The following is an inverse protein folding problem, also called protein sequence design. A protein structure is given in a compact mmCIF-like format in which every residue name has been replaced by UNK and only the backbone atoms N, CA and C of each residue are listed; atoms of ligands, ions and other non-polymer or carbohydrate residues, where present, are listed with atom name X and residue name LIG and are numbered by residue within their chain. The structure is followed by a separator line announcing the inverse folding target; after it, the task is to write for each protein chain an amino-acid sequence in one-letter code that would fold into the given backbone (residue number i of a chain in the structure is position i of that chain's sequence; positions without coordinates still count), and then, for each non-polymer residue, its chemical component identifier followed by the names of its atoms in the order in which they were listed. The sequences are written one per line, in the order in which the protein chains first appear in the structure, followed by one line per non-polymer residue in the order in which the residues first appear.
data_IF_820553990945
#
_entry.id   IF_820553990945
#
_cell.length_a   1.000
_cell.length_b   1.000
_cell.length_c   1.000
_cell.angle_alpha   90.00
_cell.angle_beta   90.00
_cell.angle_gamma   90.00
#
_symmetry.space_group_name_H-M   'P 1'
#
loop_
_entity.id
_entity.type
_entity.pdbx_description
1 polymer ?
#
# COMPACT_ATOMS: atom_id res chain seq x y z
N UNK A 1 20.57 -2.46 -9.16
CA UNK A 1 19.29 -2.00 -10.10
C UNK A 1 18.31 -2.87 -10.69
N UNK A 2 19.23 -3.89 -11.45
CA UNK A 2 18.28 -5.14 -12.26
C UNK A 2 17.28 -5.66 -11.06
N UNK A 3 18.34 -6.47 -10.15
CA UNK A 3 17.24 -7.29 -9.23
C UNK A 3 16.25 -6.35 -8.45
N UNK A 4 16.27 -4.63 -8.25
CA UNK A 4 15.22 -4.29 -7.77
C UNK A 4 14.23 -4.22 -8.66
N UNK A 5 14.47 -4.06 -9.76
CA UNK A 5 13.42 -3.48 -11.20
C UNK A 5 12.62 -5.01 -11.06
N UNK A 6 12.95 -5.80 -11.26
CA UNK A 6 12.55 -7.30 -11.38
C UNK A 6 11.42 -8.00 -9.85
N UNK A 7 11.89 -7.34 -8.79
CA UNK A 7 10.84 -7.96 -7.59
C UNK A 7 9.66 -6.40 -7.51
N UNK A 8 10.41 -5.48 -7.98
CA UNK A 8 9.32 -4.18 -8.34
C UNK A 8 8.25 -5.10 -9.11
N UNK A 9 8.56 -5.57 -10.31
CA UNK A 9 7.91 -6.06 -11.79
C UNK A 9 6.80 -7.32 -10.86
N UNK A 10 7.28 -8.05 -10.01
CA UNK A 10 6.89 -8.91 -9.76
C UNK A 10 5.08 -8.70 -8.99
N UNK A 11 5.53 -7.16 -8.03
CA UNK A 11 4.06 -7.16 -7.36
C UNK A 11 3.26 -6.35 -8.23
N UNK A 12 3.64 -5.62 -9.31
CA UNK A 12 2.95 -4.59 -10.37
C UNK A 12 1.98 -6.36 -11.14
N UNK A 13 2.14 -7.32 -11.21
CA UNK A 13 1.67 -8.01 -11.76
C UNK A 13 0.48 -8.37 -10.33
N UNK A 14 0.58 -8.66 -9.23
CA UNK A 14 -0.19 -8.96 -8.10
C UNK A 14 -1.18 -7.45 -8.25
N UNK A 15 -0.94 -6.69 -7.96
CA UNK A 15 -1.72 -5.28 -8.29
C UNK A 15 -2.38 -4.94 -8.94
N UNK A 16 -2.24 -5.94 -10.07
CA UNK A 16 -3.04 -5.70 -11.53
C UNK A 16 -4.44 -6.38 -11.32
N UNK A 17 -4.01 -7.61 -10.65
CA UNK A 17 -5.28 -8.66 -10.45
C UNK A 17 -5.83 -8.18 -9.35
N UNK A 18 -5.36 -7.50 -8.12
CA UNK A 18 -6.18 -6.81 -6.77
C UNK A 18 -7.08 -5.38 -7.75
N UNK A 19 -6.71 -4.69 -8.58
CA UNK A 19 -7.43 -4.09 -9.29
C UNK A 19 -8.72 -4.66 -10.29
N UNK A 20 -8.29 -5.80 -10.77
CA UNK A 20 -9.06 -6.21 -11.02
C UNK A 20 -10.46 -7.48 -10.55
N UNK A 21 -10.24 -7.49 -9.20
CA UNK A 21 -11.18 -8.12 -8.10
C UNK A 21 -11.70 -6.82 -7.74
N UNK A 22 -11.54 -5.46 -7.64
CA UNK A 22 -12.40 -4.42 -7.13
C UNK A 22 -12.97 -4.44 -8.04
N UNK A 23 -12.88 -3.83 -9.21
CA UNK A 23 -13.64 -3.55 -10.07
C UNK A 23 -14.66 -4.25 -10.53
N UNK A 24 -14.28 -5.57 -10.73
CA UNK A 24 -15.68 -6.82 -10.98
C UNK A 24 -16.33 -6.63 -9.33
N UNK A 25 -15.76 -6.53 -8.34
CA UNK A 25 -16.90 -6.28 -7.25
C UNK A 25 -18.04 -5.15 -7.31
N UNK A 26 -17.07 -3.85 -7.75
CA UNK A 26 -18.36 -2.85 -8.72
C UNK A 26 -18.90 -2.35 -9.26
N UNK A 27 -18.90 -3.73 -10.42
CA UNK A 27 -19.47 -3.21 -11.59
C UNK A 27 -20.30 -4.03 -11.94
N UNK A 28 -20.76 -4.96 -10.54
CA UNK A 28 -21.76 -5.95 -10.69
C UNK A 28 -22.15 -6.83 -12.06
N UNK A 29 -21.64 -7.78 -12.24
CA UNK A 29 -22.42 -8.94 -12.70
C UNK A 29 -22.43 -8.44 -15.05
N UNK A 30 -21.76 -6.87 -14.94
CA UNK A 30 -21.75 -7.15 -16.15
C UNK A 30 -20.68 -7.97 -16.96
N UNK A 31 -21.47 -8.24 -18.26
CA UNK A 31 -21.17 -9.38 -18.95
C UNK A 31 -19.45 -8.53 -19.51
N UNK A 32 -19.45 -7.66 -19.95
CA UNK A 32 -18.49 -6.33 -20.28
C UNK A 32 -17.34 -6.86 -19.49
N UNK A 33 -17.90 -6.85 -18.09
CA UNK A 33 -16.39 -6.58 -17.20
C UNK A 33 -15.54 -7.94 -17.14
N UNK A 34 -16.72 -8.87 -16.99
CA UNK A 34 -16.33 -10.28 -16.98
C UNK A 34 -15.36 -10.60 -18.07
N UNK A 35 -15.44 -10.36 -19.79
CA UNK A 35 -14.86 -10.42 -20.59
C UNK A 35 -13.98 -9.64 -20.68
N UNK A 36 -13.73 -8.11 -20.41
CA UNK A 36 -12.88 -7.74 -20.62
C UNK A 36 -11.39 -7.91 -19.24
N UNK A 37 -12.30 -8.31 -17.98
CA UNK A 37 -11.14 -8.92 -16.95
C UNK A 37 -10.55 -10.02 -17.44
N UNK A 38 -11.19 -11.33 -18.38
CA UNK A 38 -10.73 -12.85 -19.36
C UNK A 38 -9.56 -11.98 -19.93
N UNK A 39 -9.94 -11.15 -20.68
CA UNK A 39 -8.93 -10.31 -21.96
C UNK A 39 -7.98 -10.10 -21.35
N UNK A 40 -8.08 -9.37 -20.45
CA UNK A 40 -6.69 -8.66 -19.78
C UNK A 40 -6.13 -9.91 -18.91
N UNK A 41 -6.61 -10.94 -18.20
CA UNK A 41 -6.09 -12.20 -17.92
C UNK A 41 -5.18 -12.89 -18.92
N UNK A 42 -5.93 -13.29 -19.97
CA UNK A 42 -4.88 -13.52 -21.64
C UNK A 42 -3.89 -12.75 -21.45
N UNK A 43 -4.12 -11.51 -21.54
CA UNK A 43 -2.75 -10.43 -22.22
C UNK A 43 -1.78 -10.39 -20.80
N UNK A 44 -2.16 -11.07 -19.81
CA UNK A 44 -1.29 -10.81 -18.73
C UNK A 44 -0.42 -12.34 -18.75
N UNK A 45 -0.99 -13.55 -18.97
CA UNK A 45 -0.53 -14.71 -19.37
C UNK A 45 0.44 -14.79 -20.72
N UNK A 46 0.30 -14.36 -21.64
CA UNK A 46 0.83 -14.21 -22.53
C UNK A 46 1.87 -12.99 -22.40
N UNK A 47 2.15 -12.18 -21.90
CA UNK A 47 2.87 -11.86 -21.25
C UNK A 47 4.24 -12.11 -20.51
N UNK A 48 3.48 -12.83 -19.19
CA UNK A 48 4.43 -13.89 -18.73
C UNK A 48 4.85 -15.45 -19.37
N UNK A 49 4.45 -15.14 -20.54
CA UNK A 49 4.96 -16.82 -21.29
C UNK A 49 5.93 -16.32 -22.34
N UNK A 50 6.09 -14.50 -22.64
CA UNK A 50 6.76 -14.29 -23.35
C UNK A 50 7.93 -13.76 -22.84
N UNK A 51 7.87 -13.53 -21.11
CA UNK A 51 8.71 -12.87 -20.66
C UNK A 51 9.52 -14.29 -20.22
N UNK A 52 9.24 -15.45 -20.09
CA UNK A 52 9.72 -17.16 -20.05
C UNK A 52 10.91 -17.37 -21.23
N UNK A 53 10.20 -17.09 -22.32
CA UNK A 53 10.77 -17.26 -23.61
C UNK A 53 11.84 -15.99 -24.09
N UNK A 54 11.58 -14.94 -23.97
CA UNK A 54 13.10 -13.74 -23.91
C UNK A 54 14.14 -13.81 -22.78
N UNK A 55 13.71 -14.42 -21.69
CA UNK A 55 14.30 -14.58 -20.56
C UNK A 55 14.00 -15.55 -19.46
N UNK A 56 14.96 -16.74 -19.89
CA UNK A 56 14.41 -17.95 -19.39
C UNK A 56 14.90 -18.30 -18.29
N UNK A 57 15.84 -17.25 -17.66
CA UNK A 57 16.08 -16.79 -16.05
C UNK A 57 14.54 -16.92 -15.18
N UNK A 58 13.74 -16.38 -15.71
CA UNK A 58 12.26 -15.80 -15.39
C UNK A 58 11.48 -17.55 -15.05
N UNK A 59 11.64 -18.35 -15.54
CA UNK A 59 11.16 -19.89 -15.43
C UNK A 59 10.88 -20.08 -14.16
N UNK A 60 9.48 -20.61 -13.93
CA UNK A 60 8.44 -20.70 -12.91
C UNK A 60 8.46 -19.11 -11.83
N UNK A 61 9.05 -18.43 -12.22
CA UNK A 61 9.31 -16.90 -11.54
C UNK A 61 7.72 -16.41 -10.97
N UNK A 62 6.50 -16.46 -11.38
CA UNK A 62 5.25 -16.16 -11.33
C UNK A 62 4.69 -17.36 -10.97
N UNK A 63 5.06 -18.75 -10.49
CA UNK A 63 4.37 -19.72 -9.99
C UNK A 63 3.92 -18.98 -8.50
N UNK A 64 2.97 -19.82 -7.72
CA UNK A 64 2.45 -19.45 -6.44
C UNK A 64 3.47 -19.64 -5.47
N UNK A 65 4.52 -21.05 -5.62
CA UNK A 65 5.33 -21.59 -4.47
C UNK A 65 6.12 -20.73 -4.85
N UNK A 66 6.64 -19.82 -5.72
CA UNK A 66 7.68 -18.95 -5.55
C UNK A 66 7.31 -17.52 -5.49
N UNK A 67 6.42 -17.54 -5.49
CA UNK A 67 5.58 -15.94 -5.29
C UNK A 67 5.54 -15.99 -3.51
N UNK A 68 5.27 -17.19 -3.14
CA UNK A 68 4.78 -17.56 -1.48
C UNK A 68 6.11 -17.52 -0.84
N UNK A 69 7.00 -18.49 -1.37
CA UNK A 69 8.80 -18.42 -1.09
C UNK A 69 9.11 -17.29 -0.75
N UNK A 70 9.02 -16.65 -1.80
CA UNK A 70 9.70 -15.34 -1.87
C UNK A 70 9.33 -14.11 -1.25
N UNK A 71 7.79 -14.10 -1.26
CA UNK A 71 7.07 -13.18 0.09
C UNK A 71 7.54 -13.26 1.54
N UNK A 72 7.52 -14.46 2.06
CA UNK A 72 7.97 -15.23 3.28
C UNK A 72 9.40 -15.39 3.28
N UNK A 73 10.47 -15.47 2.62
CA UNK A 73 11.61 -15.38 2.33
C UNK A 73 12.33 -14.10 3.23
N UNK A 74 13.04 -14.94 4.23
CA UNK A 74 14.16 -13.55 4.70
C UNK A 74 15.10 -13.09 4.35
N UNK A 75 15.16 -13.37 2.98
CA UNK A 75 16.20 -12.60 1.96
C UNK A 75 15.73 -11.21 1.33
N UNK A 76 16.26 -10.27 1.66
CA UNK A 76 15.85 -8.75 1.51
C UNK A 76 16.94 -8.66 0.70
N UNK A 77 16.36 -7.29 -0.16
CA UNK A 77 17.06 -6.80 -1.49
C UNK A 77 18.59 -6.14 -1.20
N UNK A 78 19.52 -6.78 -1.37
CA UNK A 78 20.86 -6.47 -1.72
C UNK A 78 21.80 -6.26 -0.37
N UNK A 79 21.40 -6.52 1.45
CA UNK A 79 22.15 -6.51 1.89
C UNK A 79 21.97 -7.54 2.89
N UNK A 80 23.35 -7.83 3.22
CA UNK A 80 23.24 -9.36 4.77
C UNK A 80 22.51 -9.48 5.96
N UNK A 81 21.80 -7.69 6.02
CA UNK A 81 20.56 -7.92 7.26
C UNK A 81 19.32 -7.28 6.96
N UNK A 82 19.16 -7.09 5.15
CA UNK A 82 18.19 -6.11 5.05
C UNK A 82 16.89 -7.02 5.50
N UNK A 83 15.51 -6.14 5.73
CA UNK A 83 14.69 -6.39 5.85
C UNK A 83 13.89 -7.32 4.83
N UNK A 84 12.63 -8.09 5.00
CA UNK A 84 12.04 -8.70 4.33
C UNK A 84 10.43 -8.13 4.75
N UNK A 85 9.55 -7.73 3.51
CA UNK A 85 8.32 -7.82 4.00
C UNK A 85 7.30 -7.96 5.34
N UNK A 86 8.26 -9.39 5.26
CA UNK A 86 7.83 -10.00 6.59
C UNK A 86 7.93 -10.32 7.60
N UNK A 87 9.48 -9.78 7.88
CA UNK A 87 9.74 -9.75 9.11
C UNK A 87 10.34 -8.46 9.39
N UNK A 88 10.07 -7.19 8.65
CA UNK A 88 10.25 -5.59 9.26
C UNK A 88 9.56 -5.33 10.10
N UNK A 89 8.57 -5.80 10.55
CA UNK A 89 7.75 -5.59 11.76
C UNK A 89 8.13 -6.32 12.95
N UNK A 90 8.81 -7.23 13.20
CA UNK A 90 9.10 -8.26 13.90
C UNK A 90 10.47 -7.94 14.45
N UNK A 91 11.52 -7.52 13.27
CA UNK A 91 12.77 -6.78 13.56
C UNK A 91 12.45 -5.71 14.67
N UNK A 92 11.36 -4.23 14.26
CA UNK A 92 11.35 -3.12 14.62
C UNK A 92 11.08 -3.62 16.17
N UNK A 93 10.15 -4.24 16.56
CA UNK A 93 9.45 -5.38 17.71
C UNK A 93 10.63 -5.23 18.58
N UNK A 94 11.85 -6.13 18.25
CA UNK A 94 12.45 -6.67 18.75
C UNK A 94 13.72 -6.00 18.88
N UNK A 95 14.14 -5.03 17.90
CA UNK A 95 15.34 -4.21 18.08
C UNK A 95 15.14 -2.99 18.22
N UNK A 96 14.13 -2.62 18.19
CA UNK A 96 14.11 -0.73 18.22
C UNK A 96 13.05 -0.34 19.69
N UNK A 97 11.87 -1.19 19.32
CA UNK A 97 11.04 -0.91 20.22
C UNK A 97 10.80 -1.77 21.92
N UNK A 98 11.82 -1.76 22.53
CA UNK A 98 12.81 -2.80 23.46
C UNK A 98 11.50 -2.58 24.79
N UNK A 99 11.14 -1.54 24.91
CA UNK A 99 9.58 -1.17 26.27
C UNK A 99 8.31 -1.31 25.76
N UNK A 100 7.42 -1.33 26.89
CA UNK A 100 6.03 -1.65 26.09
C UNK A 100 5.61 -0.15 25.85
N UNK A 101 5.78 0.55 26.25
CA UNK A 101 6.01 1.89 26.01
C UNK A 101 6.02 2.88 24.50
N UNK A 102 7.58 2.15 24.38
CA UNK A 102 7.95 2.21 22.87
C UNK A 102 7.35 1.12 21.99
N UNK A 103 6.88 0.45 22.49
CA UNK A 103 5.53 -0.23 21.16
C UNK A 103 4.70 0.29 21.18
N UNK A 104 4.18 0.92 21.86
CA UNK A 104 2.70 1.14 21.92
C UNK A 104 3.04 2.39 21.19
N UNK A 105 3.85 3.35 21.41
CA UNK A 105 3.86 4.93 20.76
C UNK A 105 4.86 5.69 20.03
N UNK A 106 5.70 4.12 19.70
CA UNK A 106 6.97 4.41 18.96
C UNK A 106 8.05 5.27 20.02
N UNK A 107 8.58 6.13 18.84
CA UNK A 107 9.85 6.74 19.38
C UNK A 107 9.38 8.08 19.44
N UNK A 108 8.12 8.27 18.45
CA UNK A 108 8.00 10.17 18.58
C UNK A 108 7.74 10.39 17.14
N UNK A 109 6.97 11.19 16.61
CA UNK A 109 6.89 12.07 14.90
C UNK A 109 8.42 12.37 14.54
N UNK A 110 8.97 12.29 13.49
CA UNK A 110 10.60 12.92 13.02
C UNK A 110 11.24 12.27 13.76
N UNK A 111 11.44 11.30 14.83
CA UNK A 111 12.60 10.90 15.20
C UNK A 111 13.06 9.68 14.76
N UNK A 112 12.58 9.01 13.58
CA UNK A 112 13.09 8.24 12.64
C UNK A 112 13.28 8.51 11.17
N UNK A 113 13.34 9.86 11.04
CA UNK A 113 13.19 10.93 9.67
C UNK A 113 14.62 10.73 9.25
N UNK A 114 14.65 10.83 8.01
CA UNK A 114 16.13 11.46 7.12
C UNK A 114 15.75 12.41 6.16
N UNK A 115 16.79 13.15 5.96
CA UNK A 115 16.44 14.38 4.50
C UNK A 115 17.65 14.38 4.02
N UNK A 116 17.55 14.87 2.89
CA UNK A 116 19.06 15.59 1.72
C UNK A 116 19.79 16.15 2.84
N UNK A 117 19.23 17.32 3.83
CA UNK A 117 20.26 17.94 4.92
C UNK A 117 20.21 17.45 6.06
N UNK A 118 21.40 17.79 6.34
CA UNK A 118 21.95 16.57 7.92
C UNK A 118 21.07 17.37 9.00
N UNK A 119 20.93 18.70 8.55
CA UNK A 119 20.04 18.83 9.92
C UNK A 119 18.82 18.40 10.04
N UNK A 120 18.09 17.74 9.42
CA UNK A 120 16.71 17.52 8.95
C UNK A 120 16.55 15.89 9.64
N UNK A 121 17.59 15.12 9.64
CA UNK A 121 18.21 13.96 9.51
C UNK A 121 18.42 13.33 11.38
N UNK A 122 17.56 12.27 11.56
CA UNK A 122 17.56 12.14 13.28
C UNK A 122 18.55 10.91 14.05
N UNK A 123 18.91 11.55 15.05
CA UNK A 123 20.05 10.89 15.38
C UNK A 123 19.54 8.98 15.49
N UNK A 124 18.48 8.77 15.51
CA UNK A 124 18.09 7.63 15.61
C UNK A 124 18.52 6.65 14.00
N UNK A 125 17.91 7.53 12.49
CA UNK A 125 18.39 7.20 11.70
C UNK A 125 19.46 6.89 11.79
N UNK A 126 20.96 8.06 11.72
CA UNK A 126 22.14 8.06 11.41
C UNK A 126 22.67 6.66 12.42
N UNK A 127 21.80 5.90 13.54
CA UNK A 127 22.42 4.91 14.46
C UNK A 127 21.98 3.83 13.55
N UNK A 128 20.62 3.76 12.86
CA UNK A 128 19.88 2.96 12.11
C UNK A 128 19.56 2.41 10.95
N UNK A 129 20.43 3.08 10.00
CA UNK A 129 20.15 3.51 8.86
C UNK A 129 20.26 1.82 7.80
N UNK A 130 21.11 1.29 8.64
CA UNK A 130 21.47 -0.25 7.60
C UNK A 130 20.81 -1.11 7.63
N UNK A 131 19.80 -0.86 8.70
CA UNK A 131 18.93 -2.14 8.82
C UNK A 131 17.92 -1.63 7.99
N UNK A 132 17.89 -0.76 7.36
CA UNK A 132 16.74 -0.29 5.85
C UNK A 132 15.07 -0.29 6.52
N UNK A 133 14.86 -0.01 7.76
CA UNK A 133 13.52 -0.55 8.46
C UNK A 133 12.47 0.76 7.60
N UNK A 134 13.07 1.94 7.01
CA UNK A 134 12.31 2.92 6.67
C UNK A 134 12.24 2.61 4.83
N UNK A 135 12.61 1.59 4.15
CA UNK A 135 12.17 1.20 3.24
C UNK A 135 10.59 0.32 2.90
N UNK A 136 10.29 0.11 4.18
CA UNK A 136 8.84 -0.07 3.97
C UNK A 136 7.99 0.91 4.80
N UNK A 137 6.72 1.52 4.80
CA UNK A 137 5.71 2.87 4.95
C UNK A 137 5.75 2.22 6.80
N UNK A 138 5.25 0.36 6.63
CA UNK A 138 4.80 0.41 8.03
C UNK A 138 5.60 0.13 8.71
N UNK A 139 7.06 -0.32 8.77
CA UNK A 139 7.80 -0.63 9.84
C UNK A 139 8.93 1.45 9.91
N UNK A 140 8.19 2.14 9.39
CA UNK A 140 8.59 3.16 9.48
C UNK A 140 7.67 3.45 10.71
N UNK A 141 6.61 3.98 10.10
CA UNK A 141 5.48 4.12 10.94
C UNK A 141 5.47 3.69 12.57
N UNK A 142 5.48 2.20 12.26
CA UNK A 142 5.48 1.96 13.64
C UNK A 142 6.91 1.99 14.51
N UNK A 143 8.02 2.44 14.14
CA UNK A 143 9.28 2.26 14.80
C UNK A 143 8.91 4.19 15.07
N UNK A 144 8.09 5.08 14.33
CA UNK A 144 8.28 6.42 15.15
C UNK A 144 6.65 6.63 16.22
N UNK A 145 5.27 5.23 15.44
CA UNK A 145 3.96 5.64 16.30
C UNK A 145 3.93 4.93 16.89
N UNK A 146 4.39 3.73 17.22
CA UNK A 146 4.18 2.13 17.68
C UNK A 146 2.46 1.56 16.75
N UNK A 147 2.83 0.60 17.60
CA UNK A 147 1.07 -0.03 17.01
C UNK A 147 0.07 0.85 17.18
N UNK A 148 -0.22 1.53 17.99
CA UNK A 148 -1.31 2.76 17.95
C UNK A 148 -1.44 3.42 16.11
N UNK A 149 -0.01 4.19 15.98
CA UNK A 149 -0.15 5.01 14.91
C UNK A 149 -0.21 4.25 13.58
N UNK A 150 -0.02 2.97 13.97
CA UNK A 150 0.46 1.85 12.51
C UNK A 150 -1.68 1.83 12.58
N UNK A 151 -2.20 1.14 13.97
CA UNK A 151 -3.56 0.90 13.27
C UNK A 151 -4.25 2.21 12.72
N UNK A 152 -4.20 2.80 13.17
CA UNK A 152 -4.82 4.09 13.55
C UNK A 152 -4.73 4.90 11.60
N UNK A 153 -3.48 4.85 11.26
CA UNK A 153 -3.26 4.56 9.59
C UNK A 153 -3.94 3.97 9.20
N UNK A 154 -4.04 2.24 9.36
CA UNK A 154 -4.71 1.52 8.54
C UNK A 154 -6.10 1.91 8.51
N UNK A 155 -6.72 2.13 9.72
CA UNK A 155 -7.85 2.72 9.79
C UNK A 155 -8.31 3.81 8.98
N UNK A 156 -7.23 4.99 9.15
CA UNK A 156 -7.56 5.70 8.50
C UNK A 156 -7.94 5.51 6.42
N UNK A 157 -7.62 4.59 6.01
CA UNK A 157 -6.89 4.16 4.91
C UNK A 157 -8.67 3.09 4.62
N UNK A 158 -9.02 2.66 5.26
CA UNK A 158 -10.29 1.85 6.02
C UNK A 158 -11.28 2.63 5.49
N UNK A 159 -11.22 3.30 6.02
CA UNK A 159 -12.36 4.90 6.43
C UNK A 159 -12.70 5.34 4.69
N UNK A 160 -11.28 5.77 4.43
CA UNK A 160 -11.35 6.18 2.60
C UNK A 160 -11.94 5.27 1.88
N UNK A 161 -12.10 3.90 1.97
CA UNK A 161 -12.79 2.58 0.71
C UNK A 161 -13.61 2.71 1.25
N UNK A 162 -14.31 2.98 2.46
CA UNK A 162 -15.65 2.30 3.20
C UNK A 162 -16.41 4.04 2.45
N UNK A 163 -15.86 4.78 2.70
CA UNK A 163 -16.57 6.29 2.31
C UNK A 163 -16.61 6.38 0.73
N UNK A 164 -15.92 5.92 -0.22
CA UNK A 164 -16.11 5.87 -1.37
C UNK A 164 -16.90 4.71 -2.11
N UNK A 165 -17.23 3.66 -1.32
CA UNK A 165 -18.12 2.56 -1.32
C UNK A 165 -19.06 3.11 -0.91
N UNK A 166 -19.83 4.04 0.03
CA UNK A 166 -20.95 4.49 0.71
C UNK A 166 -21.54 5.54 -0.12
N UNK A 167 -20.30 6.36 -0.96
CA UNK A 167 -20.89 7.87 -1.52
C UNK A 167 -22.08 7.19 -2.81
N UNK A 168 -22.96 8.13 -2.82
CA UNK A 168 -24.31 8.04 -3.73
C UNK A 168 -23.35 8.63 -4.93
N UNK A 169 -23.75 8.34 -5.86
CA UNK A 169 -23.60 8.70 -7.19
C UNK A 169 -24.49 9.62 -7.93
N UNK A 170 -24.93 10.58 -8.54
CA UNK A 170 -25.77 10.95 -9.52
C UNK A 170 -25.04 11.27 -10.50
N UNK A 171 -24.00 11.84 -10.70
CA UNK A 171 -23.39 11.70 -12.10
C UNK A 171 -22.45 10.57 -12.24
N UNK A 172 -22.23 10.72 -13.86
CA UNK A 172 -20.87 9.57 -14.70
C UNK A 172 -19.49 9.74 -13.72
N UNK A 173 -19.43 10.99 -14.03
CA UNK A 173 -17.82 11.45 -13.74
C UNK A 173 -17.74 11.19 -12.21
N UNK A 174 -18.99 11.63 -11.67
CA UNK A 174 -18.91 11.49 -9.69
C UNK A 174 -18.44 9.77 -9.48
N UNK A 175 -18.88 8.78 -10.27
CA UNK A 175 -19.06 7.37 -10.47
C UNK A 175 -17.17 7.41 -10.81
N UNK A 176 -16.85 7.39 -11.40
CA UNK A 176 -15.48 7.38 -12.19
C UNK A 176 -13.97 7.76 -11.00
N UNK A 177 -14.45 9.05 -10.15
CA UNK A 177 -13.65 9.39 -9.53
C UNK A 177 -13.65 8.53 -7.99
N UNK A 178 -15.55 8.09 -7.37
CA UNK A 178 -15.31 7.08 -6.58
C UNK A 178 -15.13 6.17 -7.02
N UNK A 179 -14.83 5.34 -8.58
CA UNK A 179 -13.60 3.95 -8.39
C UNK A 179 -12.42 4.48 -7.82
N UNK A 180 -11.87 5.63 -8.79
CA UNK A 180 -10.26 5.94 -8.68
C UNK A 180 -9.98 5.77 -7.05
N UNK A 181 -10.75 6.14 -6.36
CA UNK A 181 -10.43 6.76 -5.17
C UNK A 181 -10.04 5.42 -4.25
N UNK A 182 -11.38 4.69 -4.59
CA UNK A 182 -11.56 2.69 -4.04
C UNK A 182 -10.21 2.47 -4.59
N UNK A 183 -10.30 2.39 -5.79
CA UNK A 183 -8.71 1.30 -6.36
C UNK A 183 -7.17 2.24 -5.47
N UNK A 184 -7.28 3.67 -5.65
CA UNK A 184 -5.70 4.08 -4.77
C UNK A 184 -6.22 3.75 -3.62
N UNK A 185 -7.18 3.78 -2.49
CA UNK A 185 -7.17 3.27 -1.60
C UNK A 185 -6.38 1.56 -1.54
N UNK A 186 -7.43 0.93 -1.80
CA UNK A 186 -6.88 -0.37 -2.01
C UNK A 186 -5.10 -0.80 -2.11
N UNK A 187 -4.74 0.14 -3.07
CA UNK A 187 -3.82 0.26 -3.33
C UNK A 187 -2.83 0.58 -2.05
N UNK A 188 -3.33 1.55 -1.70
CA UNK A 188 -2.58 2.10 -0.30
C UNK A 188 -2.04 1.09 0.67
N UNK A 189 -3.37 0.99 1.07
CA UNK A 189 -3.08 -0.51 1.67
C UNK A 189 -2.39 -1.65 1.55
N UNK A 190 -2.41 -2.16 0.10
CA UNK A 190 -1.79 -2.86 -0.10
C UNK A 190 0.20 -2.61 0.34
N UNK A 191 0.30 -1.11 0.08
CA UNK A 191 1.56 -0.72 -0.16
C UNK A 191 2.21 0.10 0.92
N UNK A 192 1.50 -0.30 1.97
CA UNK A 192 2.13 0.23 3.51
C UNK A 192 2.96 -0.92 3.73
N UNK A 193 2.50 -2.10 3.61
CA UNK A 193 3.87 -3.30 3.84
C UNK A 193 4.66 -3.34 2.58
N UNK A 194 4.59 -2.95 1.87
CA UNK A 194 5.23 -3.01 0.40
C UNK A 194 6.61 -2.40 0.25
N UNK A 195 6.19 -0.90 0.70
CA UNK A 195 7.14 -0.13 0.08
C UNK A 195 6.84 1.13 0.69
N UNK A 196 8.08 2.15 0.83
CA UNK A 196 7.73 3.27 1.22
C UNK A 196 7.16 4.83 0.62
N UNK A 197 6.74 4.19 -0.76
CA UNK A 197 6.13 5.37 -1.47
C UNK A 197 5.05 5.87 -0.81
N UNK A 198 4.49 5.79 0.26
CA UNK A 198 3.28 6.44 1.28
C UNK A 198 3.40 7.28 1.73
N UNK A 199 5.04 7.27 2.47
CA UNK A 199 5.32 8.36 2.84
C UNK A 199 6.39 9.20 2.74
N UNK A 200 6.90 9.12 1.14
CA UNK A 200 7.88 9.67 0.40
C UNK A 200 7.13 10.84 0.17
N UNK A 201 7.63 12.38 0.12
CA UNK A 201 6.83 13.50 -0.08
C UNK A 201 5.59 13.68 -1.51
N UNK A 202 6.12 13.10 -2.48
CA UNK A 202 5.81 13.24 -3.87
C UNK A 202 4.60 12.53 -3.75
N UNK A 203 4.78 11.14 -3.69
CA UNK A 203 3.41 10.32 -3.60
C UNK A 203 2.04 9.97 -3.12
N UNK A 204 2.41 10.34 -1.79
CA UNK A 204 1.88 10.88 -0.28
C UNK A 204 1.35 11.53 -0.65
N UNK A 205 1.04 12.98 -0.82
CA UNK A 205 0.12 13.61 -0.72
C UNK A 205 -0.96 13.71 -2.13
N UNK A 206 -0.69 13.07 -3.37
CA UNK A 206 -1.14 12.76 -4.12
C UNK A 206 -2.13 11.93 -3.88
N UNK A 207 -2.15 10.36 -3.32
CA UNK A 207 -2.80 9.66 -2.83
C UNK A 207 -3.78 9.99 -2.22
N UNK A 208 -3.72 11.01 -0.85
CA UNK A 208 -4.54 11.85 -0.24
C UNK A 208 -5.13 12.82 -1.05
N UNK A 209 -5.06 12.99 -1.75
CA UNK A 209 -5.39 14.19 -2.67
C UNK A 209 -6.87 13.28 -3.40
N UNK A 210 -6.37 12.07 -3.81
CA UNK A 210 -7.24 11.61 -5.23
C UNK A 210 -8.49 10.87 -3.45
N UNK A 211 -8.18 10.36 -2.87
CA UNK A 211 -8.60 9.80 -1.28
C UNK A 211 -9.93 10.42 -1.31
N UNK A 212 -9.88 12.08 -1.30
CA UNK A 212 -10.44 12.89 -0.83
C UNK A 212 -12.35 13.48 -1.59
N UNK A 213 -11.87 12.98 -2.75
CA UNK A 213 -12.79 12.49 -3.49
C UNK A 213 -14.21 11.92 -3.55
N UNK A 214 -14.67 10.77 -2.54
CA UNK A 214 -15.78 10.57 -2.14
C UNK A 214 -16.16 11.28 -0.89
N UNK A 215 -15.40 12.02 -0.38
CA UNK A 215 -15.98 13.16 0.78
C UNK A 215 -16.09 14.20 -0.14
N UNK A 216 -16.25 14.62 -1.26
CA UNK A 216 -16.46 15.60 -1.85
C UNK A 216 -17.76 15.54 -2.55
N UNK A 217 -17.77 14.32 -2.86
CA UNK A 217 -19.08 14.02 -3.31
C UNK A 217 -20.19 13.75 -2.50
N UNK A 218 -19.60 13.16 -0.92
CA UNK A 218 -20.74 13.22 0.07
C UNK A 218 -21.54 14.54 0.36
N UNK A 219 -20.49 15.49 0.13
CA UNK A 219 -21.07 16.65 0.58
C UNK A 219 -22.03 17.21 -0.02
N UNK A 220 -21.70 16.90 -1.92
CA UNK A 220 -22.48 17.41 -2.97
C UNK A 220 -23.85 16.58 -2.97
N UNK A 221 -23.48 15.66 -2.16
CA UNK A 221 -25.21 14.70 -2.43
C UNK A 221 -26.26 14.74 -1.28
N UNK A 222 -25.48 15.56 0.06
CA UNK A 222 -26.13 16.17 1.12
C UNK A 222 -26.11 14.99 2.30
N UNK A 223 -25.44 13.65 2.07
CA UNK A 223 -25.09 12.34 2.69
C UNK A 223 -24.44 13.24 4.46
N UNK A 224 -23.54 13.83 3.96
CA UNK A 224 -22.33 14.16 5.11
C UNK A 224 -23.90 15.14 6.09
N UNK A 225 -24.40 16.07 6.06
CA UNK A 225 -25.27 16.29 7.36
C UNK A 225 -26.23 15.16 7.99
N UNK A 226 -26.65 14.20 7.34
CA UNK A 226 -27.46 13.24 7.59
C UNK A 226 -26.60 11.98 8.90
N UNK A 227 -25.23 12.31 8.68
CA UNK A 227 -24.25 11.94 9.41
C UNK A 227 -24.39 12.70 10.85
N UNK A 228 -23.92 14.09 10.61
CA UNK A 228 -24.08 14.78 11.81
C UNK A 228 -25.54 14.98 12.47
N UNK A 229 -26.56 14.47 12.28
CA UNK A 229 -27.66 14.68 12.74
C UNK A 229 -27.71 13.13 13.29
N UNK A 230 -27.30 12.24 13.07
CA UNK A 230 -27.43 10.80 13.80
C UNK A 230 -26.65 10.45 15.07
N UNK A 231 -25.55 11.11 14.81
CA UNK A 231 -24.31 11.09 16.01
C UNK A 231 -25.38 12.09 17.45
N UNK A 232 -25.89 12.77 17.05
CA UNK A 232 -27.06 14.06 17.91
C UNK A 232 -27.81 13.64 18.49
N UNK A 233 -27.91 12.16 18.57
CA UNK A 233 -29.01 11.24 19.65
C UNK A 233 -28.22 10.41 20.73
#
# INVERSE_FOLDING_TARGET
MYMAVLSELKIFYLEIVLLFLVLSFLYRKSYKVITMAVIVGVITMIGIWGLYEFFPKFDGYFNLDNIMNNFFSKESYGSYEGLSRSTQLSYVWNHFLSTWKLKWFGIGFGNAEYSGLRIFTSPFYLKNWQSSYQWFCASFIFTETGILGLLVNGVIYINYIYTAFKAKVIESQEFSYKIIAMLIGCLALGNLFYDQTLKIETSGYLVVCILSFPYIIQKETGLVEERRLTFRL
#
